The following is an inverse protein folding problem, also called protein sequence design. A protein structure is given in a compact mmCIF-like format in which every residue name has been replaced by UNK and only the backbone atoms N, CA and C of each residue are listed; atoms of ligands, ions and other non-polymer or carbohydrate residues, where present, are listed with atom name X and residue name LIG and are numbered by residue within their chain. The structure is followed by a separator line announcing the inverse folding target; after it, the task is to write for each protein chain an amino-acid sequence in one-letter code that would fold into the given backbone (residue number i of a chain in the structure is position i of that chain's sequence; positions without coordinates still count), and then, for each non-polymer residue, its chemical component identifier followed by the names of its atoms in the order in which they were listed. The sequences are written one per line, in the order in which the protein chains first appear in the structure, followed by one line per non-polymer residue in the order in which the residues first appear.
data_IF_180754712018
#
_entry.id   IF_180754712018
#
_cell.length_a   1.000
_cell.length_b   1.000
_cell.length_c   1.000
_cell.angle_alpha   90.00
_cell.angle_beta   90.00
_cell.angle_gamma   90.00
#
_symmetry.space_group_name_H-M   'P 1'
#
loop_
_entity.id
_entity.type
_entity.pdbx_description
1 polymer ?
#
# COMPACT_ATOMS: atom_id res chain seq x y z
N UNK A 1 -19.95 -40.11 33.55
CA UNK A 1 -19.23 -39.20 33.71
C UNK A 1 -19.51 -38.11 34.63
N UNK A 2 -18.87 -38.24 35.93
CA UNK A 2 -19.17 -37.90 37.17
C UNK A 2 -18.86 -36.22 37.15
N UNK A 3 -19.59 -35.24 37.28
CA UNK A 3 -18.85 -33.51 37.51
C UNK A 3 -17.57 -33.61 37.92
N UNK A 4 -17.60 -34.09 38.70
CA UNK A 4 -16.25 -34.57 39.88
C UNK A 4 -14.49 -35.02 38.81
N UNK A 5 -15.26 -35.69 37.53
CA UNK A 5 -13.88 -35.88 36.57
C UNK A 5 -13.70 -35.02 35.63
N UNK A 6 -14.34 -34.08 34.96
CA UNK A 6 -14.63 -33.10 34.24
C UNK A 6 -13.80 -31.36 35.24
N UNK A 7 -14.11 -31.45 36.33
CA UNK A 7 -13.35 -30.42 37.28
C UNK A 7 -11.87 -30.63 37.11
N UNK A 8 -11.48 -32.02 37.69
CA UNK A 8 -10.09 -32.48 37.66
C UNK A 8 -9.20 -32.20 36.73
N UNK A 9 -9.39 -32.71 35.41
CA UNK A 9 -9.04 -32.43 33.91
C UNK A 9 -9.12 -30.93 33.29
N UNK A 10 -10.20 -30.06 33.87
CA UNK A 10 -9.62 -28.80 33.32
C UNK A 10 -8.53 -28.20 34.14
N UNK A 11 -7.95 -29.00 35.57
CA UNK A 11 -7.26 -28.16 36.16
C UNK A 11 -5.98 -28.79 35.71
N UNK A 12 -5.70 -29.70 35.28
CA UNK A 12 -4.08 -30.45 34.70
C UNK A 12 -4.13 -29.38 33.33
N UNK A 13 -5.27 -28.82 32.31
CA UNK A 13 -4.91 -28.34 31.30
C UNK A 13 -4.58 -27.05 31.71
N UNK A 14 -4.43 -26.28 32.80
CA UNK A 14 -4.42 -24.92 33.20
C UNK A 14 -3.15 -24.72 33.98
N UNK A 15 -2.01 -26.35 34.06
CA UNK A 15 -0.86 -26.07 34.93
C UNK A 15 0.71 -25.95 33.75
N UNK A 16 -0.19 -26.49 32.04
CA UNK A 16 1.17 -26.41 31.35
C UNK A 16 1.41 -25.21 30.52
N UNK A 17 1.75 -23.87 30.46
CA UNK A 17 2.66 -23.50 29.47
C UNK A 17 3.45 -22.36 30.16
N UNK A 18 5.12 -22.87 30.34
CA UNK A 18 5.98 -21.80 30.84
C UNK A 18 7.00 -21.78 29.41
N UNK A 19 7.20 -20.34 28.95
CA UNK A 19 8.15 -19.87 28.02
C UNK A 19 8.41 -20.39 26.78
N UNK A 20 8.47 -19.06 25.76
CA UNK A 20 8.58 -18.94 24.30
C UNK A 20 10.18 -19.28 23.89
N UNK A 21 10.42 -19.42 22.86
CA UNK A 21 10.27 -18.00 21.69
C UNK A 21 10.11 -18.15 20.46
N UNK A 22 9.93 -17.49 19.68
CA UNK A 22 9.66 -16.82 18.20
C UNK A 22 10.09 -17.62 16.91
N UNK A 23 9.34 -17.96 16.38
CA UNK A 23 9.51 -17.16 14.46
C UNK A 23 8.51 -17.40 13.60
N UNK A 24 7.76 -16.84 12.93
CA UNK A 24 7.23 -16.44 11.81
C UNK A 24 6.03 -15.66 11.88
N UNK A 25 6.03 -14.38 11.32
CA UNK A 25 5.02 -13.42 11.21
C UNK A 25 4.20 -13.46 9.75
N UNK A 26 3.07 -14.51 10.33
CA UNK A 26 2.19 -14.70 10.08
C UNK A 26 1.05 -13.26 10.15
N UNK A 27 0.50 -13.08 8.69
CA UNK A 27 -0.18 -11.27 9.05
C UNK A 27 -1.56 -11.78 9.68
N UNK A 28 -1.60 -11.69 11.02
CA UNK A 28 -2.88 -11.65 11.78
C UNK A 28 -3.47 -10.25 11.72
N UNK A 29 -4.81 -10.68 10.73
CA UNK A 29 -5.57 -9.23 11.02
C UNK A 29 -5.89 -9.15 12.77
N UNK A 30 -5.47 -8.36 13.24
CA UNK A 30 -6.10 -8.59 14.36
C UNK A 30 -7.29 -7.73 14.20
N UNK A 31 -8.52 -7.84 14.48
CA UNK A 31 -9.81 -7.28 14.51
C UNK A 31 -9.41 -6.00 15.53
N UNK A 32 -9.42 -4.54 15.09
CA UNK A 32 -9.49 -3.78 16.08
C UNK A 32 -10.52 -4.23 17.24
N UNK A 33 -10.63 -4.16 17.87
CA UNK A 33 -11.72 -4.31 19.39
C UNK A 33 -12.21 -3.39 19.66
N UNK A 34 -13.22 -2.49 18.40
CA UNK A 34 -14.33 -1.01 19.28
C UNK A 34 -15.56 -1.88 20.18
N UNK A 35 -14.91 -2.46 21.74
CA UNK A 35 -16.05 -2.81 22.13
C UNK A 35 -15.87 -1.63 23.35
N UNK A 36 -17.09 -0.88 22.39
CA UNK A 36 -18.11 -0.24 23.42
C UNK A 36 -18.84 -0.98 24.41
N UNK A 37 -19.25 -1.32 25.40
CA UNK A 37 -19.68 -2.14 26.43
C UNK A 37 -21.57 -2.29 25.24
N UNK A 38 -22.15 -3.42 25.19
CA UNK A 38 -23.09 -3.87 24.31
C UNK A 38 -24.19 -3.11 25.12
N UNK A 39 -24.06 -2.63 26.57
CA UNK A 39 -25.16 -2.33 27.32
C UNK A 39 -25.27 -0.94 27.38
N UNK A 40 -24.83 0.12 26.64
CA UNK A 40 -24.80 1.62 26.22
C UNK A 40 -25.00 1.78 24.80
N UNK A 41 -25.55 0.97 24.06
CA UNK A 41 -25.80 1.19 22.45
C UNK A 41 -27.18 2.26 22.55
N UNK A 42 -27.42 2.64 21.84
CA UNK A 42 -29.11 3.81 22.31
C UNK A 42 -29.49 2.86 20.95
N UNK A 43 -31.05 3.19 21.05
CA UNK A 43 -31.70 2.32 20.11
C UNK A 43 -32.03 3.38 18.81
N UNK A 44 -31.34 4.77 18.63
CA UNK A 44 -31.00 6.17 18.13
C UNK A 44 -29.90 5.32 17.32
N UNK A 45 -28.61 4.97 17.70
CA UNK A 45 -27.33 4.39 17.50
C UNK A 45 -27.37 3.77 16.44
N UNK A 46 -28.66 2.10 16.82
CA UNK A 46 -29.02 1.13 16.04
C UNK A 46 -29.68 1.71 14.76
N UNK A 47 -30.41 2.34 14.84
CA UNK A 47 -31.20 3.23 13.55
C UNK A 47 -30.60 3.57 12.79
N UNK A 48 -29.32 4.43 13.34
CA UNK A 48 -28.23 5.13 12.72
C UNK A 48 -27.30 4.39 11.64
N UNK A 49 -26.92 2.74 12.34
CA UNK A 49 -26.20 1.68 11.95
C UNK A 49 -27.10 0.64 10.33
N UNK A 50 -28.47 0.54 11.13
CA UNK A 50 -29.41 0.04 10.24
C UNK A 50 -29.79 0.68 8.84
N UNK A 51 -29.14 2.17 8.56
CA UNK A 51 -29.60 2.67 7.44
C UNK A 51 -27.99 2.99 6.94
N UNK A 52 -27.00 2.13 7.08
CA UNK A 52 -25.38 2.37 6.50
C UNK A 52 -25.26 0.99 6.02
N UNK A 53 -25.88 0.72 4.60
CA UNK A 53 -25.13 -0.22 3.91
C UNK A 53 -24.11 -0.38 3.80
N UNK A 54 -23.48 -1.99 4.46
CA UNK A 54 -21.57 -2.01 4.42
C UNK A 54 -21.68 -1.92 3.17
N UNK A 55 -20.34 -1.36 2.13
CA UNK A 55 -20.13 -1.60 0.60
C UNK A 55 -19.66 -3.06 0.66
N UNK A 56 -20.22 -3.77 -0.70
CA UNK A 56 -19.97 -5.09 -1.10
C UNK A 56 -18.31 -4.72 -1.62
N UNK A 57 -17.30 -6.00 -1.62
CA UNK A 57 -16.11 -5.92 -2.45
C UNK A 57 -16.13 -5.40 -3.62
N UNK A 58 -16.76 -5.60 -4.30
CA UNK A 58 -17.06 -5.01 -5.67
C UNK A 58 -17.28 -3.67 -6.13
N UNK A 59 -18.02 -3.16 -4.36
CA UNK A 59 -18.02 -1.37 -4.75
C UNK A 59 -16.63 -0.60 -4.11
N UNK A 60 -16.16 -1.42 -3.23
CA UNK A 60 -14.86 -0.94 -2.76
C UNK A 60 -13.66 -0.93 -3.60
N UNK A 61 -13.65 -2.00 -4.23
CA UNK A 61 -12.59 -2.05 -5.21
C UNK A 61 -12.91 -1.12 -6.81
N UNK A 62 -14.25 -0.83 -7.08
CA UNK A 62 -14.58 0.45 -8.16
C UNK A 62 -14.10 1.41 -7.09
N UNK A 63 -14.27 2.03 -6.11
CA UNK A 63 -13.91 3.35 -5.37
C UNK A 63 -12.14 3.30 -5.28
N UNK A 64 -11.44 2.51 -5.02
CA UNK A 64 -10.00 2.39 -4.86
C UNK A 64 -9.39 1.87 -6.40
N UNK A 65 -9.98 1.74 -7.78
CA UNK A 65 -10.25 1.87 -8.92
C UNK A 65 -9.80 3.08 -9.48
N UNK A 66 -10.84 4.01 -9.25
CA UNK A 66 -11.28 5.15 -9.54
C UNK A 66 -10.60 5.98 -8.83
N UNK A 67 -10.25 6.07 -7.57
CA UNK A 67 -9.14 6.91 -7.17
C UNK A 67 -7.81 6.85 -7.94
N UNK A 68 -6.87 5.50 -8.06
CA UNK A 68 -6.32 5.16 -8.70
C UNK A 68 -5.85 5.55 -10.11
N UNK A 69 -7.07 5.78 -10.96
CA UNK A 69 -7.38 6.32 -12.05
C UNK A 69 -6.79 7.87 -12.17
N UNK A 70 -7.40 8.37 -11.27
CA UNK A 70 -7.21 10.13 -11.49
C UNK A 70 -5.64 10.02 -10.99
N UNK A 71 -5.07 9.18 -10.06
CA UNK A 71 -3.92 9.73 -9.47
C UNK A 71 -2.92 8.90 -10.76
N UNK A 72 -2.90 8.13 -11.59
CA UNK A 72 -2.37 7.84 -12.65
C UNK A 72 -2.49 8.75 -13.59
N UNK A 73 -3.28 9.19 -13.80
CA UNK A 73 -3.57 10.37 -14.85
C UNK A 73 -2.46 11.44 -14.45
N UNK A 74 -2.82 11.84 -13.18
CA UNK A 74 -1.86 13.19 -12.81
C UNK A 74 -0.72 12.56 -12.59
N UNK A 75 -0.19 11.42 -12.32
CA UNK A 75 1.48 11.45 -12.64
C UNK A 75 1.96 11.21 -14.05
N UNK A 76 0.97 10.48 -15.01
CA UNK A 76 1.65 10.46 -16.19
C UNK A 76 1.34 11.64 -16.87
N UNK A 77 0.93 12.79 -16.38
CA UNK A 77 0.95 13.99 -16.87
C UNK A 77 2.22 14.72 -16.43
N UNK A 78 2.02 14.55 -15.34
CA UNK A 78 3.45 15.30 -14.65
C UNK A 78 4.54 14.44 -15.33
N UNK A 79 4.77 13.06 -15.72
CA UNK A 79 5.94 12.69 -16.69
C UNK A 79 5.80 13.23 -17.98
N UNK A 80 4.82 13.50 -18.48
CA UNK A 80 4.98 14.04 -19.89
C UNK A 80 5.59 15.60 -20.01
N UNK A 81 4.80 16.01 -19.08
CA UNK A 81 5.23 17.49 -18.70
C UNK A 81 6.72 17.49 -18.74
N UNK A 82 7.52 17.10 -18.04
CA UNK A 82 8.55 17.06 -16.99
C UNK A 82 9.63 16.24 -18.48
N UNK A 83 9.07 15.27 -19.39
CA UNK A 83 9.94 14.28 -20.11
C UNK A 83 10.72 15.21 -21.09
N UNK A 84 9.70 16.06 -21.56
CA UNK A 84 10.63 16.70 -22.65
C UNK A 84 11.63 17.71 -22.23
N UNK A 85 11.78 18.09 -21.31
CA UNK A 85 12.56 19.26 -20.12
C UNK A 85 13.92 17.81 -19.32
N UNK A 86 13.40 16.35 -19.79
CA UNK A 86 14.75 15.64 -19.92
C UNK A 86 15.68 15.13 -20.51
N UNK A 87 14.94 14.69 -21.75
CA UNK A 87 15.27 15.22 -23.02
C UNK A 87 16.13 15.96 -23.52
N UNK A 88 15.75 17.41 -23.37
CA UNK A 88 16.31 18.42 -23.92
C UNK A 88 18.08 18.46 -22.92
N UNK A 89 17.27 18.45 -21.60
CA UNK A 89 19.09 18.13 -20.75
C UNK A 89 19.56 16.99 -20.97
N UNK A 90 19.14 16.19 -21.51
CA UNK A 90 20.39 14.97 -21.44
C UNK A 90 21.24 15.40 -23.36
N UNK A 91 20.22 15.87 -23.96
CA UNK A 91 20.76 16.02 -25.44
C UNK A 91 22.01 17.19 -25.10
N UNK A 92 21.59 18.30 -24.37
CA UNK A 92 22.65 19.23 -23.39
C UNK A 92 24.17 18.62 -22.78
N UNK A 93 23.93 17.61 -22.37
CA UNK A 93 25.30 16.28 -22.03
C UNK A 93 25.02 16.20 -20.55
N UNK A 94 23.44 16.95 -19.82
CA UNK A 94 23.55 17.16 -18.46
C UNK A 94 22.76 15.00 -18.45
N UNK A 95 23.52 14.35 -16.93
CA UNK A 95 22.47 12.97 -16.71
C UNK A 95 21.53 13.63 -15.67
N UNK A 96 20.68 13.80 -16.00
CA UNK A 96 19.61 14.04 -14.80
C UNK A 96 18.37 12.87 -14.82
N UNK A 97 18.48 12.40 -13.73
CA UNK A 97 17.69 11.36 -13.09
C UNK A 97 16.54 12.16 -12.70
N UNK A 98 15.11 11.99 -13.62
CA UNK A 98 13.68 12.59 -13.46
C UNK A 98 14.05 11.31 -12.00
N UNK A 99 13.42 12.16 -10.70
CA UNK A 99 12.95 11.99 -9.27
C UNK A 99 11.59 12.09 -8.94
N UNK A 100 10.51 11.13 -8.82
CA UNK A 100 9.18 11.04 -8.34
C UNK A 100 9.65 10.41 -6.81
N UNK A 101 8.61 11.46 -6.03
CA UNK A 101 8.20 11.42 -5.00
C UNK A 101 6.90 9.97 -4.70
N UNK A 102 6.56 8.43 -4.32
CA UNK A 102 5.55 7.83 -4.87
C UNK A 102 5.57 7.07 -3.28
N UNK A 103 4.35 6.87 -2.97
CA UNK A 103 4.33 6.10 -1.61
C UNK A 103 4.39 4.38 -2.09
N UNK A 104 5.37 4.20 -0.97
CA UNK A 104 6.01 3.19 -0.58
C UNK A 104 4.95 1.74 -1.28
N UNK A 105 4.03 1.80 -0.46
CA UNK A 105 2.61 1.08 -0.41
C UNK A 105 2.50 0.74 -2.15
N UNK A 106 2.58 1.35 -3.01
CA UNK A 106 1.66 1.60 -4.61
C UNK A 106 2.52 1.76 -5.58
N UNK A 107 4.12 1.51 -5.09
CA UNK A 107 5.35 1.85 -5.81
C UNK A 107 5.38 0.35 -7.13
N UNK A 108 4.55 -0.50 -6.65
CA UNK A 108 4.51 -1.67 -8.08
C UNK A 108 3.44 -0.91 -9.42
N UNK A 109 2.62 0.16 -8.69
CA UNK A 109 1.33 0.61 -9.37
C UNK A 109 2.12 1.82 -10.40
N UNK A 110 2.68 2.27 -9.87
CA UNK A 110 3.33 3.19 -10.46
C UNK A 110 4.63 3.13 -11.60
N UNK A 111 4.86 1.97 -11.45
CA UNK A 111 6.12 1.13 -11.84
C UNK A 111 5.23 0.55 -12.97
N UNK A 112 4.39 0.17 -12.68
CA UNK A 112 3.37 0.02 -14.39
C UNK A 112 2.77 0.84 -15.27
N UNK A 113 2.16 2.24 -14.59
CA UNK A 113 2.09 3.34 -15.01
C UNK A 113 2.71 3.77 -15.70
N UNK A 114 4.02 3.60 -15.26
CA UNK A 114 5.42 3.96 -15.82
C UNK A 114 5.43 3.46 -17.07
N UNK A 115 5.29 1.76 -17.23
CA UNK A 115 5.71 1.10 -18.26
C UNK A 115 4.79 0.72 -19.17
N UNK A 116 3.63 1.53 -18.94
CA UNK A 116 2.36 1.64 -19.78
C UNK A 116 2.78 2.65 -20.77
N UNK A 117 3.40 4.02 -20.05
CA UNK A 117 3.60 5.07 -20.91
C UNK A 117 4.77 4.82 -21.83
N UNK A 118 5.72 4.39 -21.09
CA UNK A 118 6.99 4.43 -22.05
C UNK A 118 7.49 2.69 -22.50
N UNK A 119 6.67 1.96 -23.64
CA UNK A 119 7.83 0.77 -23.94
C UNK A 119 9.04 0.38 -23.60
N UNK A 120 9.47 -0.28 -23.71
CA UNK A 120 10.82 -1.04 -23.00
C UNK A 120 12.30 -0.42 -23.32
N UNK A 121 12.36 0.79 -24.04
CA UNK A 121 13.46 1.80 -23.73
C UNK A 121 14.17 2.10 -22.48
N UNK A 122 12.88 2.22 -21.64
CA UNK A 122 12.87 3.10 -20.50
C UNK A 122 13.11 2.41 -18.91
N UNK A 123 13.68 2.41 -18.51
CA UNK A 123 13.70 1.55 -16.89
C UNK A 123 13.73 2.54 -15.49
N UNK A 124 12.59 2.36 -15.24
CA UNK A 124 12.44 3.38 -13.91
C UNK A 124 13.35 2.53 -12.80
N UNK A 125 14.08 3.31 -12.01
CA UNK A 125 15.08 2.59 -10.90
C UNK A 125 14.46 2.94 -9.79
N UNK A 126 14.09 2.26 -8.74
CA UNK A 126 13.52 2.51 -7.41
C UNK A 126 14.83 2.75 -5.76
N UNK A 127 14.84 3.85 -5.87
CA UNK A 127 15.43 4.05 -4.53
C UNK A 127 14.83 3.91 -3.07
N UNK A 128 15.84 4.38 -2.10
CA UNK A 128 15.54 3.86 -1.20
C UNK A 128 13.95 4.08 -0.38
N UNK A 129 14.02 3.28 0.71
CA UNK A 129 12.31 4.17 1.56
C UNK A 129 12.76 5.21 2.07
N UNK A 130 12.60 6.83 2.20
CA UNK A 130 12.57 7.67 2.79
C UNK A 130 11.54 8.13 3.83
N UNK A 131 11.39 8.93 4.65
CA UNK A 131 10.58 9.48 5.72
C UNK A 131 10.36 10.63 5.28
N UNK A 132 9.33 11.16 4.41
CA UNK A 132 8.59 12.51 4.68
C UNK A 132 7.71 13.19 5.39
N UNK A 133 7.27 13.98 6.01
CA UNK A 133 6.10 13.68 6.69
C UNK A 133 5.35 12.80 7.43
N UNK A 134 5.97 11.97 8.00
CA UNK A 134 5.67 10.86 8.89
C UNK A 134 5.29 9.70 7.62
N UNK A 135 5.37 9.94 6.42
CA UNK A 135 4.63 8.70 5.69
C UNK A 135 6.05 8.62 4.47
N UNK A 136 5.90 7.44 4.78
CA UNK A 136 7.16 6.12 3.53
C UNK A 136 6.82 6.30 2.20
N UNK A 137 8.52 6.64 1.68
CA UNK A 137 8.03 7.48 0.49
C UNK A 137 9.54 6.88 -0.23
N UNK A 138 9.47 6.21 -1.31
CA UNK A 138 10.50 5.97 -2.20
C UNK A 138 10.67 6.97 -3.39
N UNK A 139 11.48 6.96 -3.90
CA UNK A 139 12.23 7.97 -4.98
C UNK A 139 12.02 7.12 -6.26
N UNK A 140 10.90 7.39 -7.09
CA UNK A 140 11.02 6.62 -8.24
C UNK A 140 12.60 8.04 -9.40
N UNK A 141 13.36 6.97 -9.61
CA UNK A 141 14.42 7.84 -10.27
C UNK A 141 14.46 6.90 -11.89
N UNK A 142 14.10 7.71 -12.97
CA UNK A 142 13.97 7.69 -14.60
C UNK A 142 15.63 7.89 -14.90
N UNK A 143 15.61 6.83 -16.08
CA UNK A 143 16.85 7.24 -16.71
C UNK A 143 16.75 6.99 -17.94
N UNK A 144 17.07 7.55 -18.89
CA UNK A 144 17.02 7.34 -20.55
C UNK A 144 18.05 6.17 -21.01
N UNK A 145 17.46 5.06 -21.68
CA UNK A 145 18.48 4.72 -22.38
C UNK A 145 19.77 5.44 -22.81
N UNK A 146 20.88 5.06 -22.53
CA UNK A 146 21.98 4.88 -23.97
C UNK A 146 21.96 4.78 -24.66
N UNK A 147 21.11 4.45 -25.67
CA UNK A 147 20.91 5.15 -26.94
C UNK A 147 20.75 6.62 -27.60
N UNK A 148 20.36 7.34 -26.24
CA UNK A 148 20.02 8.69 -26.82
C UNK A 148 21.67 9.45 -26.88
N UNK A 149 22.68 8.57 -26.51
CA UNK A 149 23.97 9.61 -26.56
C UNK A 149 24.16 9.40 -28.12
N UNK A 150 23.71 8.37 -29.16
CA UNK A 150 24.26 8.47 -30.63
C UNK A 150 23.38 8.87 -31.77
N UNK A 151 23.70 10.18 -32.33
CA UNK A 151 22.92 10.79 -33.16
C UNK A 151 22.64 11.91 -33.43
N UNK A 152 23.33 12.83 -32.83
CA UNK A 152 23.80 14.32 -33.27
C UNK A 152 25.14 15.29 -33.17
#
# INVERSE_FOLDING_TARGET
MDLLDLENKLKEIGSESSSLPKEKSSNVITPVSVTKKISTISDEDLENYSDKVIPSWNDLQTIYESRWRKEKERFQAHLKANFTALIERYASGKQELFQLCVPERREKLYITAFLELFESGYAPHVGDTERIANKRVRKLLITLPHNYCSTY
#
